data_IF_811880876346
#
_entry.id   IF_811880876346
#
_cell.length_a   1.000
_cell.length_b   1.000
_cell.length_c   1.000
_cell.angle_alpha   90.00
_cell.angle_beta   90.00
_cell.angle_gamma   90.00
#
_symmetry.space_group_name_H-M   'P 1'
#
loop_
_entity.id
_entity.type
_entity.pdbx_description
1 polymer ?
#
# COMPACT_ATOMS: atom_id res chain seq x y z
N UNK A 1 6.11 4.31 0.03
CA UNK A 1 6.38 3.09 -0.51
C UNK A 1 6.84 2.52 -1.68
N UNK A 2 7.93 1.89 -2.05
CA UNK A 2 8.59 1.81 -2.95
C UNK A 2 7.82 0.72 -4.37
N UNK A 3 7.52 0.65 -5.66
CA UNK A 3 7.56 -0.07 -6.45
C UNK A 3 8.72 -0.51 -7.32
N UNK A 4 9.22 -1.04 -8.08
CA UNK A 4 10.71 -1.05 -8.62
C UNK A 4 9.94 -2.85 -9.44
N UNK A 5 10.90 -2.90 -10.50
CA UNK A 5 10.86 -4.72 -11.49
C UNK A 5 11.35 -5.52 -10.29
N UNK A 6 11.84 -5.32 -9.23
CA UNK A 6 12.15 -6.36 -8.38
C UNK A 6 10.88 -6.29 -6.95
N UNK A 7 10.30 -5.46 -6.88
CA UNK A 7 9.46 -6.01 -5.86
C UNK A 7 8.90 -4.75 -5.30
N UNK A 8 7.92 -4.90 -3.96
CA UNK A 8 7.61 -3.70 -3.43
C UNK A 8 8.42 -3.44 -2.51
N UNK A 9 8.87 -2.73 -1.73
CA UNK A 9 9.62 -2.45 -0.44
C UNK A 9 8.97 -0.85 0.34
N UNK A 10 8.62 -1.59 1.54
CA UNK A 10 8.13 -0.85 2.73
C UNK A 10 9.51 -0.30 3.71
N UNK A 11 9.22 0.80 3.69
CA UNK A 11 10.01 1.45 4.99
C UNK A 11 8.88 2.22 5.71
N UNK A 12 9.71 1.85 7.22
CA UNK A 12 8.65 2.97 8.03
C UNK A 12 9.18 4.35 8.71
N UNK A 13 8.96 4.95 7.85
CA UNK A 13 9.59 6.49 8.29
C UNK A 13 10.16 6.86 9.50
N UNK A 14 8.95 6.95 10.30
CA UNK A 14 9.02 6.71 12.09
C UNK A 14 9.70 6.00 12.70
N UNK A 15 10.52 4.60 12.07
CA UNK A 15 11.36 3.23 12.88
C UNK A 15 10.40 3.03 13.89
N UNK A 16 9.72 3.04 13.98
CA UNK A 16 8.64 2.31 15.13
C UNK A 16 8.20 0.92 15.36
N UNK A 17 8.08 0.84 14.21
CA UNK A 17 7.60 -1.31 14.08
C UNK A 17 8.38 -1.74 13.29
N UNK A 18 8.79 -1.19 11.91
CA UNK A 18 10.37 -1.97 11.93
C UNK A 18 11.46 -0.99 10.80
N UNK A 19 12.28 -1.72 10.14
CA UNK A 19 12.92 -0.57 9.46
C UNK A 19 12.68 -0.59 8.18
N UNK A 20 12.57 -2.11 7.48
CA UNK A 20 12.90 -2.04 6.16
C UNK A 20 11.88 -3.11 5.59
N UNK A 21 10.85 -3.86 4.68
CA UNK A 21 10.36 -5.13 4.24
C UNK A 21 10.28 -4.92 2.80
N UNK A 22 11.05 -5.82 2.01
CA UNK A 22 11.11 -5.91 1.01
C UNK A 22 10.09 -7.64 0.38
N UNK A 23 9.56 -7.08 -0.35
CA UNK A 23 8.18 -8.48 -0.98
C UNK A 23 8.54 -8.41 -2.81
N UNK A 24 9.64 -9.38 -3.08
CA UNK A 24 9.70 -9.38 -4.15
C UNK A 24 8.32 -9.50 -4.83
N UNK A 25 8.51 -9.10 -6.00
CA UNK A 25 7.14 -9.49 -7.12
C UNK A 25 7.28 -10.83 -6.84
N UNK A 26 7.57 -11.78 -6.87
CA UNK A 26 7.44 -13.09 -7.08
C UNK A 26 6.01 -13.64 -5.79
N UNK A 27 6.06 -13.20 -4.32
CA UNK A 27 5.66 -12.92 -3.75
C UNK A 27 4.15 -12.06 -3.60
N UNK A 28 3.71 -11.12 -4.21
CA UNK A 28 2.97 -10.38 -4.62
C UNK A 28 1.86 -10.75 -5.37
N UNK A 29 0.59 -11.36 -4.37
CA UNK A 29 -0.20 -11.88 -5.64
C UNK A 29 -1.71 -11.28 -6.14
N UNK A 30 -1.94 -10.21 -5.11
CA UNK A 30 -2.87 -9.00 -5.52
C UNK A 30 -2.39 -7.90 -5.05
N UNK A 31 -3.00 -6.91 -6.00
CA UNK A 31 -2.99 -5.84 -5.51
C UNK A 31 -4.74 -4.74 -5.79
N UNK A 32 -4.98 -3.93 -4.82
CA UNK A 32 -6.38 -3.14 -5.12
C UNK A 32 -6.27 -2.58 -4.44
N UNK A 33 -7.25 -1.87 -4.73
CA UNK A 33 -7.71 -0.36 -3.88
C UNK A 33 -9.08 -0.91 -2.95
N UNK A 34 -9.36 -0.45 -1.99
CA UNK A 34 -10.96 -1.04 -1.49
C UNK A 34 -12.33 -1.18 -2.32
N UNK A 35 -12.68 -2.00 -2.44
CA UNK A 35 -13.71 -1.69 -3.64
C UNK A 35 -15.43 -1.04 -2.88
N UNK A 36 -15.04 -0.71 -1.94
CA UNK A 36 -16.13 0.05 -0.69
C UNK A 36 -15.90 1.91 -0.74
N UNK A 37 -14.78 2.14 -1.39
CA UNK A 37 -14.42 3.42 -1.86
C UNK A 37 -15.99 4.49 -2.81
N UNK A 38 -16.76 3.79 -2.60
CA UNK A 38 -18.34 4.13 -2.82
C UNK A 38 -18.22 5.58 -1.87
N UNK A 39 -18.00 6.61 -2.44
CA UNK A 39 -17.64 8.27 -2.08
C UNK A 39 -18.66 8.32 -0.58
N UNK A 40 -19.79 7.16 -0.41
CA UNK A 40 -21.33 7.95 0.70
C UNK A 40 -20.52 7.01 1.97
N UNK A 41 -19.73 5.90 1.70
CA UNK A 41 -19.32 5.32 2.94
C UNK A 41 -18.34 5.91 3.87
N UNK A 42 -18.49 6.96 4.66
CA UNK A 42 -17.43 7.73 5.54
C UNK A 42 -16.64 6.26 6.34
N UNK A 43 -17.18 5.50 6.18
CA UNK A 43 -16.56 4.39 7.47
C UNK A 43 -15.17 3.86 6.43
N UNK A 44 -15.38 3.70 5.25
CA UNK A 44 -14.51 3.32 4.32
C UNK A 44 -12.80 3.93 3.74
N UNK A 45 -12.92 5.42 4.40
CA UNK A 45 -11.70 6.32 3.87
C UNK A 45 -10.64 6.22 5.62
N UNK A 46 -9.89 6.13 5.48
CA UNK A 46 -8.62 6.52 6.64
C UNK A 46 -8.88 8.05 7.01
N UNK A 47 -8.96 8.20 7.83
CA UNK A 47 -8.78 9.64 8.52
C UNK A 47 -6.76 9.85 8.92
N UNK A 48 -6.88 10.65 8.10
CA UNK A 48 -5.22 11.06 8.94
C UNK A 48 -5.10 12.57 9.56
N UNK A 49 -6.26 12.91 10.00
CA UNK A 49 -6.33 13.79 11.04
C UNK A 49 -5.33 13.43 12.60
N UNK A 50 -4.95 12.59 12.83
CA UNK A 50 -4.41 12.06 14.17
C UNK A 50 -2.80 11.93 13.30
N UNK A 51 -2.50 11.96 12.25
CA UNK A 51 -1.02 11.86 11.81
C UNK A 51 -0.65 13.07 11.16
N UNK A 52 -0.95 14.20 11.99
CA UNK A 52 -0.95 15.81 11.42
C UNK A 52 0.62 16.67 12.02
N UNK A 53 1.06 15.60 13.17
CA UNK A 53 2.35 15.86 13.40
C UNK A 53 3.78 16.24 12.22
N UNK A 54 3.93 17.38 11.95
CA UNK A 54 4.83 17.46 10.98
C UNK A 54 4.61 17.46 9.56
N UNK A 55 3.39 17.29 8.67
CA UNK A 55 3.28 17.21 7.57
C UNK A 55 2.33 18.70 6.96
N UNK A 56 3.11 19.27 6.06
CA UNK A 56 2.58 20.54 5.59
C UNK A 56 1.42 20.04 4.68
N UNK A 57 1.31 19.02 3.82
CA UNK A 57 0.27 18.58 3.05
C UNK A 57 0.31 17.04 2.94
N UNK A 58 -1.16 16.65 3.30
CA UNK A 58 -1.46 15.16 3.51
C UNK A 58 -3.33 15.61 3.13
N UNK A 59 -3.82 13.90 2.33
CA UNK A 59 -5.07 14.17 2.35
C UNK A 59 -5.79 13.83 3.79
N UNK A 60 -6.81 14.15 4.23
CA UNK A 60 -7.45 13.98 5.28
C UNK A 60 -8.11 12.66 5.29
N UNK A 61 -8.83 12.75 4.46
CA UNK A 61 -9.37 11.72 4.13
C UNK A 61 -9.26 10.64 3.29
N UNK A 62 -7.96 9.24 3.13
CA UNK A 62 -7.26 8.87 2.97
C UNK A 62 -8.54 7.62 2.00
N UNK A 63 -7.95 7.39 0.53
CA UNK A 63 -8.40 6.28 0.33
C UNK A 63 -7.27 5.29 0.97
N UNK A 64 -8.02 4.08 1.14
CA UNK A 64 -7.13 2.91 1.49
C UNK A 64 -7.02 1.55 0.35
N UNK A 65 -5.56 1.65 -0.08
CA UNK A 65 -5.15 0.12 -0.86
C UNK A 65 -4.41 -0.94 0.03
N UNK A 66 -4.53 -2.07 -0.82
CA UNK A 66 -3.65 -3.12 -0.01
C UNK A 66 -3.26 -4.12 -1.02
N UNK A 67 -1.75 -4.30 -0.63
CA UNK A 67 -1.51 -5.67 -1.65
C UNK A 67 -1.23 -7.00 -0.65
N UNK A 68 -1.33 -8.34 -1.30
CA UNK A 68 -1.62 -9.32 -0.91
C UNK A 68 0.27 -10.11 -1.12
N UNK A 69 0.70 -10.36 -0.56
CA UNK A 69 2.13 -11.47 -0.65
C UNK A 69 1.99 -12.65 0.01
N UNK A 70 2.50 -13.58 -0.35
CA UNK A 70 3.29 -14.52 0.47
C UNK A 70 4.01 -14.43 1.49
N UNK A 71 4.00 -15.25 3.01
CA UNK A 71 4.65 -14.84 4.13
C UNK A 71 6.23 -15.35 3.70
N UNK A 72 7.48 -15.08 4.01
CA UNK A 72 8.52 -15.76 3.81
C UNK A 72 8.48 -16.62 4.75
N UNK A 73 8.99 -17.74 3.93
CA UNK A 73 9.11 -19.30 4.52
C UNK A 73 7.81 -19.99 4.96
N UNK A 74 6.95 -19.34 4.34
CA UNK A 74 5.33 -20.55 4.38
C UNK A 74 4.87 -20.66 3.01
N UNK A 75 4.49 -21.82 2.70
CA UNK A 75 4.26 -21.82 0.93
C UNK A 75 2.61 -21.41 1.04
N UNK A 76 1.93 -21.45 1.79
CA UNK A 76 0.11 -21.69 2.35
C UNK A 76 -0.28 -19.91 2.41
N UNK A 77 0.44 -19.74 3.57
CA UNK A 77 -0.06 -18.40 4.10
C UNK A 77 0.22 -17.26 3.32
N UNK A 78 -0.49 -15.90 3.37
CA UNK A 78 -0.60 -14.81 2.82
C UNK A 78 -1.04 -13.59 3.90
N UNK A 79 -0.29 -12.73 4.09
CA UNK A 79 -0.63 -11.47 4.21
C UNK A 79 -1.00 -10.64 3.50
N UNK A 80 -2.18 -10.00 4.05
CA UNK A 80 -2.77 -8.63 3.55
C UNK A 80 -1.73 -7.13 4.07
N UNK A 81 -1.56 -6.36 3.70
CA UNK A 81 -0.91 -5.20 3.47
C UNK A 81 -1.48 -4.08 3.57
N UNK A 82 -2.46 -3.48 4.37
CA UNK A 82 -3.27 -2.73 4.11
C UNK A 82 -2.50 -0.76 4.04
N UNK A 83 -2.60 -0.05 3.22
CA UNK A 83 -2.20 1.12 3.42
C UNK A 83 -3.38 2.24 3.11
N UNK A 84 -2.93 3.79 3.69
CA UNK A 84 -3.67 4.46 3.46
C UNK A 84 -2.95 5.90 2.39
N UNK A 85 -3.98 6.50 1.31
CA UNK A 85 -2.98 7.58 0.82
C UNK A 85 -2.54 8.40 1.76
N UNK A 86 -1.38 8.99 1.55
CA UNK A 86 -0.71 10.12 2.63
C UNK A 86 -0.61 11.35 1.63
N UNK A 87 0.07 11.22 0.84
CA UNK A 87 0.32 12.44 -0.68
C UNK A 87 -1.02 12.70 -1.40
N UNK A 88 -1.17 13.68 -1.94
CA UNK A 88 -2.10 14.28 -2.60
C UNK A 88 -1.36 14.18 -4.01
N UNK A 89 0.10 13.93 -4.21
CA UNK A 89 0.42 14.04 -5.71
C UNK A 89 1.45 12.10 -5.64
N UNK A 90 0.93 11.47 -5.06
CA UNK A 90 1.20 9.82 -4.94
C UNK A 90 -0.51 9.06 -4.28
N UNK A 91 -1.21 9.52 -5.10
CA UNK A 91 -2.41 8.78 -5.59
C UNK A 91 -2.50 6.88 -5.27
N UNK A 92 -3.56 6.29 -4.46
CA UNK A 92 -3.29 5.17 -4.43
C UNK A 92 -3.58 4.07 -5.54
N UNK A 93 -4.75 4.70 -6.49
CA UNK A 93 -4.76 4.22 -7.80
C UNK A 93 -2.93 4.05 -8.33
N UNK A 94 -2.37 5.25 -8.63
CA UNK A 94 -0.91 4.93 -9.42
C UNK A 94 -0.42 4.15 -8.62
N UNK A 95 -0.39 3.88 -7.44
CA UNK A 95 0.44 2.92 -6.77
C UNK A 95 0.11 1.41 -6.65
N UNK A 96 -1.61 1.11 -6.78
CA UNK A 96 -1.45 -0.15 -7.13
C UNK A 96 -1.77 -0.60 -8.97
N UNK A 97 -1.38 0.63 -9.81
CA UNK A 97 -1.18 0.66 -11.06
C UNK A 97 -0.11 0.22 -11.22
N UNK A 98 0.66 0.32 -10.41
CA UNK A 98 2.33 -0.01 -10.85
C UNK A 98 2.47 -1.30 -10.17
N UNK A 99 1.92 -1.69 -9.19
CA UNK A 99 2.25 -2.96 -8.80
C UNK A 99 1.45 -4.02 -9.54
N UNK A 100 0.58 -3.68 -10.18
CA UNK A 100 -0.18 -4.71 -11.61
C UNK A 100 0.52 -4.67 -12.77
N UNK A 101 1.33 -3.51 -12.87
CA UNK A 101 1.92 -3.19 -14.35
C UNK A 101 3.36 -4.14 -13.92
N UNK A 102 3.78 -4.34 -12.78
CA UNK A 102 5.25 -5.02 -12.26
C UNK A 102 4.72 -6.56 -12.33
N UNK A 103 3.87 -6.97 -11.80
CA UNK A 103 3.07 -8.09 -12.01
C UNK A 103 2.79 -8.80 -13.19
N UNK A 104 2.13 -8.15 -14.22
CA UNK A 104 2.06 -8.35 -15.24
C UNK A 104 3.12 -8.94 -16.42
N UNK A 105 4.21 -7.57 -16.15
CA UNK A 105 4.70 -7.70 -17.12
C UNK A 105 6.21 -8.75 -16.98
N UNK A 106 5.93 -9.90 -16.43
CA UNK A 106 6.06 -11.29 -16.67
C UNK A 106 6.34 -12.05 -17.33
N UNK A 107 5.00 -11.81 -18.50
CA UNK A 107 4.80 -12.52 -19.67
C UNK A 107 6.16 -12.13 -20.22
#
# INVERSE_FOLDING_TARGET
LQVSSQGVTVTDNTRRLFFRRHYPVQSVTFAGIDPADRRSCSICRWDNSCISEGLTSYVKSARMFAFVARKIGSRTDNACHVFAELEPEQPASAVVNFITKVMMGRK
#
